data_IF_514732789589
#
_entry.id   IF_514732789589
#
_cell.length_a   1.000
_cell.length_b   1.000
_cell.length_c   1.000
_cell.angle_alpha   90.00
_cell.angle_beta   90.00
_cell.angle_gamma   90.00
#
_symmetry.space_group_name_H-M   'P 1'
#
loop_
_entity.id
_entity.type
_entity.pdbx_description
1 polymer ?
#
# COMPACT_ATOMS: atom_id res chain seq x y z
N UNK A 1 -11.51 10.63 -10.21
CA UNK A 1 -10.02 9.84 -9.56
C UNK A 1 -10.26 9.35 -7.68
N UNK A 2 -10.88 8.32 -7.86
CA UNK A 2 -10.96 7.77 -6.00
C UNK A 2 -9.44 8.43 -5.00
N UNK A 3 -9.86 9.07 -3.58
CA UNK A 3 -9.13 9.29 -2.42
C UNK A 3 -9.04 8.45 -1.58
N UNK A 4 -7.81 8.10 -1.37
CA UNK A 4 -7.69 6.95 -0.40
C UNK A 4 -6.22 7.58 1.16
N UNK A 5 -6.44 7.02 2.48
CA UNK A 5 -5.43 7.34 2.74
C UNK A 5 -4.41 6.02 3.39
N UNK A 6 -2.88 5.67 2.89
CA UNK A 6 -2.27 4.91 3.43
C UNK A 6 -1.93 5.31 4.99
N UNK A 7 -1.39 4.55 5.28
CA UNK A 7 -1.67 4.29 7.09
C UNK A 7 -0.39 3.53 6.96
N UNK A 8 1.22 3.82 7.03
CA UNK A 8 2.28 2.87 7.81
C UNK A 8 2.25 2.50 9.32
N UNK A 9 2.13 3.56 10.47
CA UNK A 9 2.04 3.49 11.48
C UNK A 9 3.24 3.73 12.12
N UNK A 10 4.03 4.52 12.01
CA UNK A 10 5.78 4.60 11.92
C UNK A 10 5.29 5.01 13.28
N UNK A 11 6.86 4.56 14.22
CA UNK A 11 6.79 4.88 15.46
C UNK A 11 8.09 6.01 15.51
N UNK A 12 8.24 7.51 15.15
CA UNK A 12 9.38 7.96 16.13
C UNK A 12 9.57 8.10 16.91
N UNK A 13 10.88 8.27 17.76
CA UNK A 13 11.13 8.60 18.82
C UNK A 13 10.39 9.75 19.53
N UNK A 14 9.80 9.57 21.18
CA UNK A 14 9.47 10.53 21.89
C UNK A 14 8.04 10.61 21.52
N UNK A 15 7.33 9.38 20.88
CA UNK A 15 5.87 9.20 21.05
C UNK A 15 6.03 7.79 21.81
N UNK A 16 4.64 6.90 22.61
CA UNK A 16 4.28 5.84 22.87
C UNK A 16 3.66 4.81 21.32
N UNK A 17 3.87 3.65 21.28
CA UNK A 17 3.08 2.64 20.72
C UNK A 17 1.48 2.94 20.32
N UNK A 18 0.70 3.23 21.71
CA UNK A 18 -0.16 3.27 21.82
C UNK A 18 -0.89 4.90 21.44
N UNK A 19 -0.07 6.02 21.19
CA UNK A 19 0.07 7.85 21.25
C UNK A 19 -0.33 6.82 19.72
N UNK A 20 0.70 6.55 19.08
CA UNK A 20 0.42 6.57 17.39
C UNK A 20 -0.58 5.94 17.03
N UNK A 21 -1.00 4.61 17.38
CA UNK A 21 -2.06 3.60 17.18
C UNK A 21 -3.38 4.67 16.98
N UNK A 22 -3.26 5.28 17.96
CA UNK A 22 -5.23 5.89 18.35
C UNK A 22 -5.07 6.81 17.43
N UNK A 23 -4.06 7.53 16.95
CA UNK A 23 -4.33 8.41 16.28
C UNK A 23 -4.18 8.33 14.74
N UNK A 24 -3.46 7.06 14.58
CA UNK A 24 -4.01 6.40 12.92
C UNK A 24 -5.25 6.10 13.02
N UNK A 25 -5.46 5.48 14.10
CA UNK A 25 -7.15 4.59 14.06
C UNK A 25 -8.22 6.09 13.97
N UNK A 26 -8.18 7.02 14.47
CA UNK A 26 -8.71 8.07 14.61
C UNK A 26 -8.93 8.77 13.12
N UNK A 27 -7.52 9.10 12.58
CA UNK A 27 -7.91 9.16 11.03
C UNK A 27 -8.42 8.20 9.98
N UNK A 28 -8.38 7.14 10.67
CA UNK A 28 -9.21 5.92 9.51
C UNK A 28 -10.36 6.33 9.65
N UNK A 29 -10.70 6.18 10.99
CA UNK A 29 -12.04 6.98 11.33
C UNK A 29 -12.68 8.21 10.81
N UNK A 30 -12.35 9.26 10.48
CA UNK A 30 -12.99 10.33 10.58
C UNK A 30 -13.00 10.32 8.53
N UNK A 31 -11.84 9.86 8.10
CA UNK A 31 -11.75 9.73 6.63
C UNK A 31 -12.91 9.67 5.75
N UNK A 32 -14.29 9.03 6.14
CA UNK A 32 -15.33 9.13 5.41
C UNK A 32 -15.66 10.55 5.57
N UNK A 33 -15.94 11.17 6.96
CA UNK A 33 -16.33 12.71 7.14
C UNK A 33 -15.73 13.77 6.24
N UNK A 34 -14.24 13.47 5.57
CA UNK A 34 -13.77 14.30 5.21
C UNK A 34 -13.42 13.80 3.27
N UNK A 35 -14.37 12.92 2.99
CA UNK A 35 -14.79 12.14 1.79
C UNK A 35 -13.91 11.75 0.99
N UNK A 36 -12.71 11.14 2.19
CA UNK A 36 -12.16 10.02 1.34
C UNK A 36 -12.15 8.70 0.77
N UNK A 37 -12.36 8.08 -0.13
CA UNK A 37 -13.14 6.87 -0.56
C UNK A 37 -12.71 5.20 0.34
N UNK A 38 -11.13 5.67 0.26
CA UNK A 38 -10.34 4.07 1.03
C UNK A 38 -9.42 4.71 2.70
N UNK A 39 -9.58 3.87 3.47
CA UNK A 39 -8.03 3.67 3.86
C UNK A 39 -6.97 2.19 3.99
N UNK A 40 -6.20 2.57 3.91
CA UNK A 40 -4.89 0.99 4.13
C UNK A 40 -4.18 1.02 4.60
N UNK A 41 -3.92 0.97 5.97
CA UNK A 41 -2.86 0.07 6.86
C UNK A 41 -2.32 -0.75 5.82
N UNK A 42 -0.34 -0.60 6.24
CA UNK A 42 0.77 -1.38 5.57
C UNK A 42 1.01 -2.46 7.05
N UNK A 43 1.53 -3.60 6.50
CA UNK A 43 1.74 -4.30 7.35
C UNK A 43 3.00 -4.30 7.68
N UNK A 44 3.95 -4.02 8.84
CA UNK A 44 5.37 -4.07 9.09
C UNK A 44 5.63 -4.37 10.51
N UNK A 45 6.67 -4.81 10.47
CA UNK A 45 7.44 -6.03 11.77
C UNK A 45 8.85 -5.08 12.53
N UNK A 46 8.92 -5.34 13.80
CA UNK A 46 10.23 -5.31 14.31
C UNK A 46 10.59 -3.87 14.19
N UNK A 47 10.37 -2.66 13.84
CA UNK A 47 11.14 -1.88 13.64
C UNK A 47 10.39 -0.20 13.84
N UNK A 48 10.80 1.01 14.12
CA UNK A 48 10.42 2.45 13.82
C UNK A 48 9.62 2.56 12.62
N UNK A 49 10.03 2.12 11.43
CA UNK A 49 9.50 2.18 10.48
C UNK A 49 7.99 1.75 10.48
N UNK A 50 7.56 0.51 11.19
CA UNK A 50 5.57 0.46 11.33
C UNK A 50 5.86 -0.88 12.02
N UNK A 51 4.64 -0.19 13.13
CA UNK A 51 4.22 -1.01 14.04
C UNK A 51 2.89 -1.87 13.72
N UNK A 52 2.09 -1.85 12.33
CA UNK A 52 1.14 -2.73 12.16
C UNK A 52 1.23 -3.76 12.00
N UNK A 53 1.63 -4.70 12.64
CA UNK A 53 1.93 -6.32 12.57
C UNK A 53 0.30 -7.21 12.16
N UNK A 54 -0.33 -6.62 12.09
CA UNK A 54 -1.78 -6.73 11.67
C UNK A 54 -3.26 -6.11 11.01
N UNK A 55 -2.77 -6.07 9.91
CA UNK A 55 -3.95 -4.72 8.89
C UNK A 55 -4.98 -5.06 9.38
N UNK A 56 -5.42 -6.89 9.22
CA UNK A 56 -6.95 -6.71 9.46
C UNK A 56 -7.40 -6.63 10.84
N UNK A 57 -6.76 -6.54 11.70
CA UNK A 57 -6.89 -6.36 13.15
C UNK A 57 -7.29 -4.81 13.03
N UNK A 58 -6.69 -3.94 12.62
CA UNK A 58 -7.27 -2.46 12.68
C UNK A 58 -8.33 -2.67 11.66
N UNK A 59 -8.34 -2.66 10.61
CA UNK A 59 -9.65 -2.61 9.58
C UNK A 59 -11.27 -3.13 10.08
N UNK A 60 -10.92 -4.31 11.20
CA UNK A 60 -12.02 -4.58 12.13
C UNK A 60 -12.48 -4.14 12.62
N UNK A 61 -11.84 -3.11 13.39
CA UNK A 61 -12.01 -1.80 14.38
C UNK A 61 -12.60 -1.23 13.79
N UNK A 62 -12.45 -0.70 12.33
CA UNK A 62 -12.48 0.60 11.16
C UNK A 62 -13.95 0.26 10.83
N UNK A 63 -14.07 -0.88 10.50
CA UNK A 63 -15.45 -1.62 9.83
C UNK A 63 -16.51 -1.73 10.88
N UNK A 64 -16.42 -1.05 11.71
CA UNK A 64 -17.72 -1.17 13.04
C UNK A 64 -18.26 0.39 13.16
N UNK A 65 -16.59 0.90 12.60
CA UNK A 65 -17.14 3.05 13.62
C UNK A 65 -17.53 3.57 11.79
N UNK A 66 -17.03 2.41 11.00
CA UNK A 66 -17.57 3.51 9.46
C UNK A 66 -18.62 2.99 8.38
N UNK A 67 -19.17 3.66 7.45
CA UNK A 67 -20.09 3.00 7.20
C UNK A 67 -19.74 2.74 5.13
N UNK A 68 -19.42 3.84 4.56
CA UNK A 68 -18.72 3.88 3.38
C UNK A 68 -17.60 3.95 3.22
N UNK A 69 -16.35 4.02 3.61
CA UNK A 69 -15.22 4.49 3.54
C UNK A 69 -14.60 2.19 3.26
N UNK A 70 -14.03 2.20 2.10
CA UNK A 70 -13.26 1.12 1.58
C UNK A 70 -12.26 0.77 2.60
N UNK A 71 -12.17 -0.14 3.09
CA UNK A 71 -10.77 -0.99 3.90
C UNK A 71 -9.80 -1.94 2.79
N UNK A 72 -9.05 -1.45 2.52
CA UNK A 72 -7.90 -1.76 2.09
C UNK A 72 -6.85 -2.26 2.69
N UNK A 73 -5.46 -2.81 2.38
CA UNK A 73 -4.30 -3.48 2.69
C UNK A 73 -3.46 -2.66 1.86
N UNK A 74 -2.56 -1.93 2.73
CA UNK A 74 -1.07 -1.74 1.64
C UNK A 74 -0.10 -1.88 2.16
N UNK A 75 0.61 -3.23 2.03
CA UNK A 75 -0.49 -4.43 1.79
C UNK A 75 0.21 -5.57 2.98
N UNK A 76 -1.24 -7.00 2.69
CA UNK A 76 -0.44 -7.83 3.48
C UNK A 76 0.91 -8.56 2.68
N UNK A 77 1.70 -9.24 3.96
CA UNK A 77 2.57 -10.03 2.98
C UNK A 77 2.54 -11.62 3.10
N UNK A 78 2.35 -11.86 2.34
CA UNK A 78 1.81 -13.04 2.24
C UNK A 78 2.81 -14.34 1.99
N UNK A 79 4.12 -14.13 2.37
CA UNK A 79 5.44 -15.17 2.61
C UNK A 79 4.98 -14.94 4.22
N UNK A 80 4.36 -14.12 5.12
CA UNK A 80 4.59 -14.07 6.54
C UNK A 80 3.18 -15.33 7.01
N UNK A 81 2.39 -15.55 5.95
CA UNK A 81 1.21 -15.75 6.46
C UNK A 81 0.87 -17.40 6.44
N UNK A 82 -0.14 -18.18 7.08
CA UNK A 82 -0.65 -19.27 6.39
C UNK A 82 -1.93 -18.88 5.70
N UNK A 83 -2.55 -19.38 4.34
CA UNK A 83 -3.13 -18.56 3.29
C UNK A 83 -4.45 -18.85 3.53
N UNK A 84 -4.63 -20.09 4.03
CA UNK A 84 -6.32 -20.15 4.90
C UNK A 84 -6.47 -19.47 6.08
N UNK A 85 -5.50 -18.92 6.87
CA UNK A 85 -6.00 -17.91 7.73
C UNK A 85 -6.03 -16.70 7.06
N UNK A 86 -5.76 -16.07 6.02
CA UNK A 86 -5.76 -14.97 5.45
C UNK A 86 -7.02 -14.61 4.64
N UNK A 87 -7.40 -15.90 4.25
CA UNK A 87 -8.63 -16.19 3.35
C UNK A 87 -10.04 -16.21 4.46
N UNK A 88 -9.61 -16.47 5.67
CA UNK A 88 -10.37 -16.77 6.95
C UNK A 88 -11.13 -15.26 7.42
N UNK A 89 -10.14 -14.51 7.45
CA UNK A 89 -9.78 -12.99 8.08
C UNK A 89 -9.79 -12.24 7.46
N UNK A 90 -10.06 -12.33 6.15
CA UNK A 90 -10.31 -11.02 5.22
C UNK A 90 -11.20 -11.90 4.93
N UNK A 91 -12.18 -13.01 4.55
CA UNK A 91 -13.55 -13.05 4.94
C UNK A 91 -14.88 -12.51 5.62
N UNK A 92 -14.37 -13.01 6.62
CA UNK A 92 -14.87 -12.21 7.80
C UNK A 92 -14.75 -11.16 7.92
N UNK A 93 -13.80 -10.43 7.50
CA UNK A 93 -13.36 -8.66 7.72
C UNK A 93 -14.33 -8.20 6.57
N UNK A 94 -15.09 -8.96 5.62
CA UNK A 94 -15.84 -8.88 4.07
C UNK A 94 -16.90 -8.85 4.96
N UNK A 95 -17.19 -9.61 5.71
CA UNK A 95 -19.05 -9.54 5.81
C UNK A 95 -18.67 -9.08 7.32
N UNK A 96 -17.85 -8.84 7.49
CA UNK A 96 -18.36 -7.11 9.34
C UNK A 96 -18.50 -6.04 8.36
N UNK A 97 -17.90 -5.99 7.54
CA UNK A 97 -17.93 -4.45 6.65
C UNK A 97 -19.10 -4.04 5.89
N UNK A 98 -19.57 -5.73 5.44
CA UNK A 98 -20.92 -5.54 4.58
C UNK A 98 -20.38 -5.33 2.88
N UNK A 99 -19.21 -5.85 2.80
CA UNK A 99 -18.65 -6.08 1.26
C UNK A 99 -18.31 -4.81 1.16
N UNK A 100 -17.23 -4.13 1.98
CA UNK A 100 -16.28 -3.20 2.03
C UNK A 100 -14.24 -3.45 1.54
N UNK A 101 -13.93 -4.42 1.79
CA UNK A 101 -12.80 -5.27 1.37
C UNK A 101 -12.13 -5.25 0.09
N UNK A 102 -10.82 -4.30 0.49
CA UNK A 102 -9.87 -4.39 -0.88
C UNK A 102 -8.59 -5.41 -0.20
N UNK A 103 -8.42 -6.18 -0.60
CA UNK A 103 -6.82 -6.92 -0.14
C UNK A 103 -5.71 -6.60 -1.24
N UNK A 104 -5.02 -5.99 -0.55
CA UNK A 104 -3.54 -5.67 -1.15
C UNK A 104 -3.01 -6.48 -0.68
N UNK A 105 -2.05 -7.11 -1.84
CA UNK A 105 -0.92 -8.24 -1.45
C UNK A 105 0.19 -8.24 -1.67
N UNK A 106 1.16 -8.15 -1.43
CA UNK A 106 2.44 -8.06 -1.56
C UNK A 106 3.60 -9.04 -1.31
N UNK A 107 4.66 -9.16 -1.64
CA UNK A 107 5.84 -10.13 -1.38
C UNK A 107 6.38 -10.61 -0.72
N UNK A 108 6.54 -8.61 0.22
CA UNK A 108 7.52 -8.06 1.67
C UNK A 108 8.74 -7.95 0.64
N UNK A 109 9.77 -7.05 1.36
CA UNK A 109 11.04 -6.84 0.85
C UNK A 109 12.26 -6.50 1.98
N UNK A 110 11.90 -6.57 3.68
CA UNK A 110 12.72 -5.86 4.60
C UNK A 110 13.31 -7.36 4.95
N UNK A 111 14.93 -7.87 5.00
CA UNK A 111 15.27 -8.71 5.65
C UNK A 111 15.15 -9.21 6.98
N UNK A 112 15.13 -7.72 7.83
CA UNK A 112 14.40 -7.54 9.40
C UNK A 112 13.32 -8.51 9.31
N UNK A 113 12.46 -8.15 8.69
CA UNK A 113 11.20 -9.16 8.98
C UNK A 113 11.42 -10.66 8.69
N UNK A 114 11.87 -10.78 7.35
CA UNK A 114 12.13 -12.54 7.02
C UNK A 114 12.50 -13.36 8.22
N UNK A 115 13.76 -12.40 8.41
CA UNK A 115 14.39 -12.71 9.43
C UNK A 115 13.77 -13.18 10.75
N UNK A 116 13.03 -12.31 11.37
CA UNK A 116 12.04 -12.43 12.69
C UNK A 116 10.98 -13.28 12.20
N UNK A 117 10.28 -13.41 11.07
CA UNK A 117 9.23 -14.81 11.02
C UNK A 117 10.36 -16.20 10.79
N UNK A 118 11.53 -16.27 10.56
CA UNK A 118 11.90 -17.31 10.18
C UNK A 118 11.97 -17.77 8.31
N UNK A 119 11.45 -16.75 7.92
CA UNK A 119 11.25 -17.23 6.58
C UNK A 119 12.02 -17.11 5.68
N UNK A 120 12.59 -17.62 4.59
CA UNK A 120 13.68 -17.59 3.89
C UNK A 120 13.07 -17.02 2.33
N UNK A 121 14.17 -15.58 2.54
CA UNK A 121 13.58 -14.22 1.83
C UNK A 121 13.72 -14.80 0.30
N UNK A 122 14.51 -15.80 -0.17
CA UNK A 122 14.67 -16.46 -1.29
C UNK A 122 13.42 -16.88 -2.02
N UNK A 123 12.54 -17.89 -1.13
CA UNK A 123 11.44 -18.60 -1.69
C UNK A 123 9.97 -17.44 -1.50
N UNK A 124 10.42 -16.12 -1.31
CA UNK A 124 9.37 -14.93 -1.44
C UNK A 124 8.52 -15.17 -2.29
N UNK A 125 9.18 -15.36 -3.49
CA UNK A 125 8.19 -15.54 -5.00
C UNK A 125 7.07 -16.65 -4.94
N UNK A 126 7.83 -17.89 -4.85
CA UNK A 126 6.98 -18.94 -4.40
C UNK A 126 6.54 -19.12 -3.55
N UNK A 127 6.24 -18.70 -2.15
CA UNK A 127 5.31 -18.69 -1.36
C UNK A 127 4.35 -17.15 -1.38
N UNK A 128 4.18 -16.48 -2.45
CA UNK A 128 3.93 -15.85 -2.33
C UNK A 128 2.55 -15.65 -3.74
N UNK A 129 3.05 -16.61 -4.23
CA UNK A 129 2.46 -16.97 -5.77
C UNK A 129 1.00 -18.14 -5.17
N UNK A 130 1.96 -19.30 -4.33
CA UNK A 130 0.86 -20.46 -4.45
C UNK A 130 0.03 -19.89 -2.96
N UNK A 131 0.31 -18.98 -2.06
CA UNK A 131 -0.57 -18.39 -1.25
C UNK A 131 -1.69 -17.75 -2.15
N UNK A 132 -1.26 -16.80 -2.54
CA UNK A 132 -2.44 -16.15 -3.44
C UNK A 132 -3.92 -17.21 -4.23
N UNK A 133 -3.00 -17.84 -4.94
CA UNK A 133 -3.82 -19.39 -5.44
C UNK A 133 -4.24 -19.97 -4.51
N UNK A 134 -4.06 -20.64 -3.28
CA UNK A 134 -4.95 -20.90 -2.00
C UNK A 134 -5.84 -19.97 -1.95
N UNK A 135 -5.62 -18.78 -1.19
CA UNK A 135 -6.49 -17.44 -1.34
C UNK A 135 -7.94 -17.76 -1.83
N UNK A 136 -7.34 -17.53 -2.88
CA UNK A 136 -8.58 -17.25 -4.35
C UNK A 136 -9.48 -18.16 -4.33
N UNK A 137 -8.85 -19.42 -4.05
CA UNK A 137 -9.52 -20.87 -4.70
C UNK A 137 -10.50 -21.42 -2.84
N UNK A 138 -9.27 -20.57 -1.71
CA UNK A 138 -10.51 -20.70 -0.43
C UNK A 138 -12.43 -19.73 -0.35
N UNK A 139 -12.07 -19.01 -1.39
CA UNK A 139 -13.31 -18.17 -1.73
C UNK A 139 -14.06 -18.13 -2.68
N UNK A 140 -13.27 -19.10 -3.52
CA UNK A 140 -14.47 -19.62 -4.67
C UNK A 140 -14.47 -21.08 -5.11
N UNK A 141 -13.97 -22.17 -4.27
CA UNK A 141 -14.15 -23.48 -4.55
C UNK A 141 -15.32 -24.04 -3.54
N UNK A 142 -16.09 -24.66 -3.97
CA UNK A 142 -17.05 -25.01 -2.14
C UNK A 142 -16.27 -25.95 -1.80
N UNK A 143 -15.27 -26.96 -2.05
CA UNK A 143 -14.12 -27.38 -1.54
C UNK A 143 -12.82 -26.93 -1.94
N UNK A 144 -11.82 -27.28 -1.23
CA UNK A 144 -10.48 -26.37 -1.23
C UNK A 144 -9.89 -27.86 -1.27
N UNK A 145 -9.49 -28.46 -3.16
CA UNK A 145 -8.35 -29.50 -2.86
C UNK A 145 -7.12 -28.73 -3.69
N UNK A 146 -6.19 -28.90 -3.22
CA UNK A 146 -4.84 -28.33 -3.61
C UNK A 146 -3.55 -29.04 -3.39
N UNK A 147 -2.98 -29.12 -4.36
CA UNK A 147 -1.19 -29.85 -4.01
C UNK A 147 -0.27 -28.81 -4.93
N UNK A 148 0.19 -28.11 -3.96
CA UNK A 148 1.43 -27.41 -3.84
C UNK A 148 2.84 -28.02 -3.43
N UNK A 149 3.25 -26.62 -3.76
CA UNK A 149 5.11 -27.64 -3.26
C UNK A 149 4.93 -26.92 -1.63
N UNK A 150 4.26 -25.74 -1.41
CA UNK A 150 4.57 -25.52 0.03
C UNK A 150 3.10 -25.58 1.06
N UNK A 151 1.91 -25.63 0.38
CA UNK A 151 0.77 -26.34 0.64
C UNK A 151 0.12 -27.23 -0.03
N UNK A 152 -0.67 -28.31 0.75
CA UNK A 152 -1.68 -29.37 0.14
C UNK A 152 -2.86 -29.22 1.35
N UNK A 153 -3.61 -29.62 0.56
CA UNK A 153 -5.31 -29.57 1.21
C UNK A 153 -6.25 -30.65 0.23
N UNK A 154 -6.82 -31.43 1.22
CA UNK A 154 -7.75 -32.43 0.62
C UNK A 154 -8.90 -32.05 1.61
N UNK A 155 -10.26 -31.58 0.78
CA UNK A 155 -11.44 -31.99 0.63
C UNK A 155 -11.34 -30.88 1.88
N UNK A 156 -10.98 -29.73 2.14
CA UNK A 156 -11.28 -28.76 2.92
C UNK A 156 -12.14 -27.37 2.63
N UNK A 157 -13.59 -27.58 3.42
CA UNK A 157 -14.48 -26.58 3.13
C UNK A 157 -13.51 -25.17 4.15
N UNK A 158 -13.06 -23.86 3.67
CA UNK A 158 -12.97 -22.78 4.09
C UNK A 158 -14.65 -22.08 4.27
N UNK A 159 -14.66 -21.69 5.24
CA UNK A 159 -15.76 -20.71 5.67
C UNK A 159 -15.41 -19.54 6.80
N UNK A 160 -15.50 -18.43 6.79
CA UNK A 160 -17.11 -17.78 6.02
C UNK A 160 -16.44 -17.39 3.98
N UNK A 161 -17.17 -17.51 3.84
CA UNK A 161 -17.03 -17.29 2.38
C UNK A 161 -17.22 -15.41 2.43
N UNK A 162 -16.09 -15.01 1.48
CA UNK A 162 -16.73 -13.14 1.24
C UNK A 162 -18.12 -13.03 1.18
N UNK A 163 -18.67 -11.66 1.31
CA UNK A 163 -19.65 -11.00 1.41
C UNK A 163 -19.29 -11.12 -0.33
N UNK A 164 -18.21 -9.97 -0.74
CA UNK A 164 -18.35 -9.93 -2.26
C UNK A 164 -18.34 -10.83 -3.24
N UNK A 165 -18.85 -11.10 -4.45
CA UNK A 165 -18.53 -12.04 -5.36
C UNK A 165 -17.81 -11.86 -6.27
N UNK A 166 -17.23 -12.57 -6.97
CA UNK A 166 -16.50 -13.50 -6.56
C UNK A 166 -15.94 -13.88 -5.44
N UNK A 167 -15.18 -12.73 -5.07
CA UNK A 167 -14.17 -12.34 -3.86
C UNK A 167 -13.60 -10.60 -4.12
N UNK A 168 -13.73 -10.11 -2.64
CA UNK A 168 -13.09 -8.63 -2.26
C UNK A 168 -12.22 -8.45 -3.59
N UNK A 169 -11.95 -6.90 -4.08
CA UNK A 169 -10.61 -6.46 -4.84
C UNK A 169 -10.09 -6.94 -4.42
N UNK A 170 -8.41 -7.69 -5.42
CA UNK A 170 -7.52 -8.06 -5.21
C UNK A 170 -6.45 -7.01 -5.99
N UNK A 171 -5.56 -6.38 -4.86
CA UNK A 171 -4.50 -5.69 -5.07
C UNK A 171 -3.14 -6.21 -5.00
N UNK A 172 -2.47 -5.92 -6.00
CA UNK A 172 -0.62 -6.35 -5.80
C UNK A 172 0.08 -5.31 -6.36
N UNK A 173 0.80 -5.39 -4.99
CA UNK A 173 1.88 -4.16 -4.89
C UNK A 173 3.36 -4.52 -6.09
N UNK A 174 3.31 -3.22 -7.01
CA UNK A 174 4.06 -3.47 -7.81
C UNK A 174 5.43 -2.47 -7.75
N UNK A 175 7.00 -2.86 -7.84
CA UNK A 175 7.84 -1.69 -7.97
C UNK A 175 9.02 -2.03 -9.24
N UNK A 176 8.81 -3.39 -9.84
CA UNK A 176 9.66 -3.96 -10.55
C UNK A 176 8.71 -3.93 -12.02
N UNK A 177 9.88 -3.96 -13.06
CA UNK A 177 8.53 -4.08 -14.21
C UNK A 177 8.19 -5.86 -14.66
N UNK A 178 8.64 -6.71 -13.74
CA UNK A 178 8.29 -8.01 -14.09
C UNK A 178 6.93 -8.56 -12.54
N UNK A 179 7.25 -7.26 -12.03
CA UNK A 179 5.65 -7.46 -10.81
C UNK A 179 4.49 -6.19 -11.74
N UNK A 180 4.81 -5.91 -12.82
CA UNK A 180 3.73 -4.93 -13.01
C UNK A 180 3.30 -6.10 -14.48
N UNK A 181 4.25 -6.91 -15.22
CA UNK A 181 3.68 -7.60 -16.00
C UNK A 181 3.07 -9.06 -15.46
N UNK A 182 3.61 -9.36 -13.83
CA UNK A 182 2.63 -10.94 -13.11
C UNK A 182 1.28 -9.72 -12.69
N UNK A 183 1.12 -8.88 -12.05
CA UNK A 183 -0.24 -8.31 -11.83
C UNK A 183 -1.20 -8.23 -12.86
N UNK A 184 -0.74 -7.94 -14.17
CA UNK A 184 -1.40 -7.96 -15.79
C UNK A 184 -1.99 -9.30 -15.94
N UNK A 185 -0.57 -10.51 -15.81
CA UNK A 185 -1.32 -11.76 -16.61
C UNK A 185 -2.22 -12.66 -15.52
N UNK A 186 -2.17 -12.08 -13.96
CA UNK A 186 -2.97 -12.32 -13.08
C UNK A 186 -4.18 -11.70 -12.73
N UNK A 187 -4.52 -10.67 -13.84
CA UNK A 187 -5.96 -9.78 -13.88
C UNK A 187 -6.09 -9.10 -12.36
N UNK A 188 -5.12 -9.04 -11.93
CA UNK A 188 -5.41 -8.06 -10.36
C UNK A 188 -4.87 -6.49 -10.29
N UNK A 189 -5.70 -5.60 -9.95
CA UNK A 189 -5.56 -4.39 -9.48
C UNK A 189 -4.33 -3.81 -9.18
N UNK A 190 -3.48 -2.80 -9.44
CA UNK A 190 -2.01 -2.61 -9.32
C UNK A 190 -1.94 -1.63 -8.26
N UNK A 191 -1.26 -1.85 -7.53
CA UNK A 191 -0.42 -0.77 -6.17
C UNK A 191 0.78 -0.42 -6.91
N UNK A 192 1.03 1.12 -7.05
CA UNK A 192 2.21 1.00 -7.20
C UNK A 192 2.47 2.93 -6.41
N UNK A 193 3.72 2.32 -6.33
CA UNK A 193 4.74 4.31 -5.74
C UNK A 193 5.73 4.84 -6.74
N UNK A 194 5.02 5.74 -7.69
CA UNK A 194 5.59 6.74 -8.00
C UNK A 194 6.96 7.33 -7.85
N UNK A 195 7.46 7.25 -6.15
CA UNK A 195 8.85 6.98 -6.23
C UNK A 195 9.83 6.10 -6.70
N UNK A 196 9.24 4.84 -6.84
CA UNK A 196 10.35 3.53 -7.49
C UNK A 196 10.37 3.57 -9.02
N UNK A 197 9.37 3.96 -9.55
CA UNK A 197 9.31 4.49 -11.03
C UNK A 197 11.19 5.64 -11.17
N UNK A 198 11.45 6.02 -10.55
CA UNK A 198 12.29 7.24 -10.78
C UNK A 198 11.57 8.32 -11.10
N UNK A 199 10.82 8.08 -11.79
CA UNK A 199 9.87 9.68 -12.15
C UNK A 199 8.50 9.22 -12.72
N UNK A 200 7.60 10.41 -12.87
CA UNK A 200 5.88 10.09 -13.27
C UNK A 200 6.31 9.37 -14.29
N UNK A 201 7.21 9.82 -15.40
CA UNK A 201 6.97 9.13 -16.84
C UNK A 201 7.40 7.94 -17.15
N UNK A 202 8.41 7.42 -16.17
CA UNK A 202 8.99 6.37 -15.76
C UNK A 202 7.81 4.76 -15.52
N UNK A 203 6.58 5.57 -14.35
CA UNK A 203 5.54 5.20 -13.84
C UNK A 203 4.79 4.64 -14.70
N UNK A 204 4.38 5.93 -15.70
CA UNK A 204 3.29 5.97 -16.96
C UNK A 204 3.44 4.63 -18.12
N UNK A 205 5.33 4.61 -17.98
CA UNK A 205 5.61 3.53 -19.05
C UNK A 205 5.49 1.60 -18.15
N UNK A 206 5.56 1.73 -17.30
CA UNK A 206 5.08 0.90 -16.61
C UNK A 206 3.92 0.36 -16.34
N UNK A 207 2.91 1.47 -16.16
CA UNK A 207 1.48 1.07 -16.00
C UNK A 207 1.14 0.32 -17.71
N UNK A 208 1.62 1.28 -18.36
CA UNK A 208 1.40 0.71 -20.25
C UNK A 208 1.80 -0.34 -20.14
N UNK A 209 3.24 -1.37 -19.74
CA UNK A 209 3.70 -2.62 -19.24
C UNK A 209 2.18 -3.37 -18.84
N UNK A 210 2.03 -3.06 -17.97
CA UNK A 210 0.70 -3.58 -17.34
C UNK A 210 -0.68 -3.67 -17.64
N UNK A 211 -1.03 -2.55 -18.37
CA UNK A 211 -2.51 -2.64 -19.36
C UNK A 211 -1.97 -3.81 -20.47
N UNK A 212 -1.00 -3.44 -21.03
CA UNK A 212 -0.60 -4.88 -22.29
C UNK A 212 -0.60 -6.04 -21.88
N UNK A 213 -0.20 -6.05 -20.82
CA UNK A 213 -0.07 -7.74 -20.52
C UNK A 213 -1.84 -7.90 -20.11
N UNK A 214 -2.32 -6.96 -19.76
CA UNK A 214 -3.82 -7.60 -18.93
C UNK A 214 -4.47 -7.87 -20.17
N UNK A 215 -4.12 -7.40 -21.14
CA UNK A 215 -4.94 -7.20 -22.78
C UNK A 215 -4.69 -8.77 -23.42
N UNK A 216 -3.43 -8.85 -22.96
CA UNK A 216 -2.69 -9.95 -23.96
C UNK A 216 -2.69 -11.62 -23.34
N UNK A 217 -3.58 -11.36 -21.79
CA UNK A 217 -3.70 -12.46 -21.02
C UNK A 217 -5.21 -12.54 -21.33
N UNK A 218 -5.96 -12.02 -22.36
CA UNK A 218 -7.54 -11.82 -21.59
C UNK A 218 -8.66 -10.83 -20.84
N UNK A 219 -7.81 -10.52 -20.12
CA UNK A 219 -8.29 -9.29 -19.41
C UNK A 219 -8.83 -8.08 -19.60
N UNK A 220 -9.92 -7.96 -19.30
CA UNK A 220 -10.21 -6.16 -19.57
C UNK A 220 -9.21 -5.05 -18.82
N UNK A 221 -8.63 -4.74 -19.46
CA UNK A 221 -7.87 -3.63 -18.76
C UNK A 221 -8.71 -2.10 -18.22
N UNK A 222 -10.08 -2.18 -18.71
CA UNK A 222 -10.62 -1.51 -18.61
C UNK A 222 -11.19 -1.32 -16.85
N UNK A 223 -11.68 -2.61 -16.70
CA UNK A 223 -12.17 -3.02 -15.31
C UNK A 223 -11.34 -3.31 -13.95
N UNK A 224 -9.84 -2.71 -14.76
CA UNK A 224 -8.80 -2.98 -13.57
C UNK A 224 -8.43 -1.83 -13.60
N UNK A 225 -8.09 -1.51 -11.62
CA UNK A 225 -7.85 -0.26 -11.33
C UNK A 225 -6.02 0.17 -10.86
N UNK A 226 -5.81 0.90 -10.95
CA UNK A 226 -4.22 1.31 -10.87
C UNK A 226 -4.23 2.49 -9.16
N UNK A 227 -3.61 2.26 -8.54
CA UNK A 227 -3.66 2.69 -7.26
C UNK A 227 -2.09 3.29 -6.81
N UNK A 228 -2.05 4.68 -6.98
CA UNK A 228 -1.06 5.44 -6.70
C UNK A 228 -0.10 5.73 -5.39
N UNK A 229 0.50 5.55 -4.50
CA UNK A 229 1.17 5.78 -3.49
C UNK A 229 1.95 6.98 -3.60
N UNK A 230 1.47 8.11 -3.02
CA UNK A 230 2.12 9.39 -3.24
C UNK A 230 2.25 9.92 -1.86
N UNK A 231 2.97 10.41 -1.68
CA UNK A 231 3.38 11.50 -0.11
C UNK A 231 2.98 12.84 -0.53
N UNK A 232 1.75 13.20 0.01
CA UNK A 232 1.08 14.48 -0.57
C UNK A 232 0.43 15.11 0.92
N UNK A 233 1.06 16.50 0.63
CA UNK A 233 0.31 17.32 1.70
C UNK A 233 0.13 18.76 1.03
N UNK A 234 -1.29 19.33 1.61
CA UNK A 234 -1.69 20.49 1.64
C UNK A 234 -1.29 21.41 2.90
N UNK A 235 -0.96 22.55 3.01
CA UNK A 235 -0.35 23.28 3.35
C UNK A 235 -1.73 24.25 3.18
N UNK A 236 -1.27 25.64 4.18
CA UNK A 236 -1.84 26.79 4.16
C UNK A 236 -1.26 28.02 3.28
N UNK A 237 0.18 27.75 2.92
CA UNK A 237 1.02 27.99 1.86
C UNK A 237 2.35 27.44 1.57
N UNK A 238 2.91 27.30 0.60
CA UNK A 238 4.51 26.78 -0.25
C UNK A 238 5.08 26.56 0.85
N UNK A 239 5.69 27.52 1.33
CA UNK A 239 6.05 27.39 2.86
C UNK A 239 6.16 27.07 3.92
N UNK A 240 4.49 27.20 4.27
CA UNK A 240 4.14 26.32 5.77
C UNK A 240 4.29 24.89 5.44
N UNK A 241 3.67 24.57 4.37
CA UNK A 241 3.34 23.21 3.75
C UNK A 241 4.74 22.65 4.23
N UNK A 242 5.94 23.20 3.18
CA UNK A 242 7.23 22.40 3.31
C UNK A 242 7.92 22.18 4.69
N UNK A 243 7.56 23.54 5.47
CA UNK A 243 8.23 23.77 6.98
C UNK A 243 7.56 22.45 8.18
N UNK A 244 6.07 22.10 7.57
CA UNK A 244 5.44 21.28 8.44
C UNK A 244 5.75 19.52 7.71
N UNK A 245 5.78 19.82 6.47
CA UNK A 245 6.34 18.02 5.70
C UNK A 245 7.57 17.52 5.81
N UNK A 246 8.27 18.36 5.57
CA UNK A 246 9.97 17.80 4.95
C UNK A 246 10.59 17.17 6.10
N UNK A 247 10.46 17.43 7.22
CA UNK A 247 11.45 16.87 8.32
C UNK A 247 10.43 15.14 8.34
N UNK A 248 9.35 15.11 8.49
CA UNK A 248 8.50 14.17 8.05
C UNK A 248 8.91 12.94 7.40
N UNK A 249 8.51 13.50 6.22
CA UNK A 249 9.49 12.70 4.87
C UNK A 249 10.66 12.44 5.05
N UNK A 250 11.62 13.28 5.00
CA UNK A 250 12.96 12.75 5.20
C UNK A 250 13.44 11.69 6.60
N UNK A 251 12.80 12.07 7.91
CA UNK A 251 12.59 11.06 8.53
C UNK A 251 12.17 9.65 7.45
N UNK A 252 11.24 9.66 7.43
CA UNK A 252 11.11 8.09 6.77
C UNK A 252 12.21 7.80 5.56
N UNK A 253 12.59 8.68 4.84
CA UNK A 253 13.41 8.32 3.98
C UNK A 253 14.99 7.43 4.65
N UNK A 254 15.30 8.40 6.01
CA UNK A 254 16.45 7.89 6.61
C UNK A 254 16.14 6.39 7.11
N UNK A 255 14.69 6.75 7.83
CA UNK A 255 14.65 5.19 8.21
C UNK A 255 14.48 3.87 7.26
N UNK A 256 13.45 4.18 6.23
CA UNK A 256 13.40 3.40 5.20
C UNK A 256 15.04 2.71 4.52
N UNK A 257 16.21 3.59 5.06
CA UNK A 257 17.09 3.11 4.16
C UNK A 257 18.35 1.98 4.94
N UNK A 258 17.52 2.02 6.39
CA UNK A 258 18.02 1.13 7.32
C UNK A 258 17.98 0.04 6.98
N UNK A 259 16.34 -0.69 6.58
CA UNK A 259 15.58 -1.95 6.90
C UNK A 259 15.52 -2.17 4.68
N UNK A 260 15.57 -1.14 4.31
CA UNK A 260 15.13 -1.62 2.80
C UNK A 260 16.44 -3.01 1.94
N UNK A 261 16.89 -3.25 2.74
CA UNK A 261 18.37 -3.86 2.12
C UNK A 261 19.40 -4.26 3.42
N UNK A 262 20.03 -5.51 2.83
CA UNK A 262 20.93 -6.57 4.08
C UNK A 262 21.74 -4.89 4.60
N UNK A 263 22.17 -5.75 5.85
CA UNK A 263 23.52 -5.03 6.51
C UNK A 263 24.42 -4.50 5.48
N UNK A 264 25.12 -3.00 5.58
CA UNK A 264 26.11 -3.24 4.64
C UNK A 264 27.46 -4.10 5.09
N UNK A 265 27.70 -4.47 3.86
CA UNK A 265 29.00 -5.78 3.58
C UNK A 265 28.16 -6.98 4.05
N UNK A 266 26.85 -6.83 3.72
CA UNK A 266 26.12 -8.49 3.74
C UNK A 266 25.97 -8.98 2.02
N UNK A 267 26.08 -10.17 1.60
CA UNK A 267 26.18 -10.12 -0.01
C UNK A 267 24.37 -9.56 -0.25
N UNK A 268 23.83 -9.15 -1.33
CA UNK A 268 22.50 -8.75 -1.95
C UNK A 268 21.97 -10.05 -2.08
N UNK A 269 20.45 -10.18 -1.99
CA UNK A 269 19.34 -11.12 -1.21
C UNK A 269 19.40 -11.56 -2.53
N UNK A 270 19.37 -12.37 -3.95
CA UNK A 270 18.86 -13.47 -4.29
C UNK A 270 17.29 -12.72 -5.13
N UNK A 271 16.86 -11.89 -6.06
CA UNK A 271 15.84 -11.57 -6.55
C UNK A 271 15.47 -9.93 -5.38
N UNK A 272 16.80 -9.38 -5.34
CA UNK A 272 16.18 -8.06 -3.99
C UNK A 272 17.61 -7.24 -4.22
N UNK A 273 18.37 -7.95 -5.09
CA UNK A 273 19.35 -7.08 -5.43
C UNK A 273 19.38 -5.32 -6.04
N UNK A 274 18.29 -4.77 -6.66
CA UNK A 274 17.72 -3.46 -6.92
C UNK A 274 17.66 -2.89 -5.39
N UNK A 275 17.11 -3.47 -4.32
CA UNK A 275 17.01 -2.97 -3.08
C UNK A 275 18.13 -2.42 -2.28
N UNK A 276 19.75 -3.64 -2.60
CA UNK A 276 20.63 -3.13 -2.38
C UNK A 276 21.17 -1.84 -2.67
N UNK A 277 21.04 -1.46 -4.29
CA UNK A 277 21.29 -0.65 -5.15
C UNK A 277 20.69 0.90 -4.62
N UNK A 278 19.67 0.47 -4.36
CA UNK A 278 18.34 1.69 -3.69
C UNK A 278 18.26 2.40 -2.17
N UNK A 279 19.31 1.52 -1.67
CA UNK A 279 19.37 1.90 0.02
C UNK A 279 20.31 3.36 -0.57
N UNK A 280 21.67 3.20 -0.95
CA UNK A 280 22.54 4.14 -1.23
C UNK A 280 21.85 5.33 -1.58
N UNK A 281 20.98 5.40 -3.05
CA UNK A 281 20.36 6.37 -3.42
C UNK A 281 18.80 7.60 -2.57
N UNK A 282 18.56 6.16 -1.89
CA UNK A 282 17.71 6.53 -0.07
C UNK A 282 18.05 7.28 0.28
N UNK A 283 19.52 6.71 0.98
CA UNK A 283 19.96 7.90 1.66
C UNK A 283 20.52 9.10 1.58
N UNK A 284 21.06 9.28 0.22
CA UNK A 284 21.47 10.49 -0.43
C UNK A 284 20.44 11.45 -0.79
N UNK A 285 19.17 10.83 -0.73
CA UNK A 285 17.75 11.79 -1.88
C UNK A 285 18.00 13.00 -0.74
N UNK A 286 17.97 14.68 -1.00
CA UNK A 286 17.19 15.43 -0.70
C UNK A 286 16.20 16.20 -0.69
N UNK A 287 15.63 16.29 0.00
CA UNK A 287 14.36 17.34 -0.44
C UNK A 287 13.85 17.53 -1.40
N UNK A 288 14.56 18.69 -1.57
CA UNK A 288 14.13 19.29 -3.33
C UNK A 288 14.17 18.11 -4.42
N UNK A 289 14.89 17.50 -4.40
CA UNK A 289 15.10 16.21 -5.39
C UNK A 289 13.64 15.30 -5.50
N UNK A 290 12.84 15.48 -4.45
CA UNK A 290 12.01 14.70 -4.14
C UNK A 290 10.63 15.47 -5.08
N UNK A 291 10.94 16.34 -4.52
CA UNK A 291 9.44 17.42 -5.03
C UNK A 291 9.86 17.15 -6.33
N UNK A 292 11.37 17.53 -7.24
CA UNK A 292 11.68 17.74 -8.19
C UNK A 292 11.09 16.60 -9.38
N UNK A 293 11.34 15.46 -8.96
CA UNK A 293 10.80 13.93 -9.53
C UNK A 293 9.05 13.98 -9.14
N UNK A 294 8.30 14.48 -8.55
CA UNK A 294 6.91 14.46 -8.14
C UNK A 294 6.33 13.26 -7.36
N UNK A 295 7.77 12.69 -6.36
CA UNK A 295 7.65 11.75 -5.44
C UNK A 295 7.29 12.42 -4.10
N UNK A 296 7.09 13.36 -4.14
CA UNK A 296 6.91 13.98 -3.16
C UNK A 296 5.94 15.56 -3.63
N UNK A 297 4.57 15.67 -3.54
CA UNK A 297 3.80 16.75 -4.20
C UNK A 297 3.58 17.69 -2.24
N UNK A 298 3.51 18.90 -2.07
CA UNK A 298 3.31 19.19 -1.56
C UNK A 298 3.66 20.77 -1.43
N UNK A 299 2.26 21.20 -0.47
CA UNK A 299 2.50 22.64 -1.35
C UNK A 299 1.07 23.24 -0.83
N UNK A 300 0.94 24.54 -1.48
CA UNK A 300 -0.33 25.02 -1.40
C UNK A 300 -1.84 24.21 -2.03
N UNK A 301 -2.86 24.90 -1.79
CA UNK A 301 -4.00 23.76 -2.46
C UNK A 301 -3.58 23.45 -4.09
N UNK A 302 -3.66 25.01 -4.71
CA UNK A 302 -3.79 25.02 -6.28
C UNK A 302 -2.71 24.48 -6.55
N UNK A 303 -1.50 24.63 -5.99
CA UNK A 303 0.08 23.61 -6.47
C UNK A 303 -0.09 21.92 -6.23
N UNK A 304 -0.83 21.55 -4.97
CA UNK A 304 -0.89 19.85 -5.25
C UNK A 304 -2.01 19.61 -5.52
N UNK A 305 -3.65 20.59 -6.49
CA UNK A 305 -4.13 20.13 -7.57
C UNK A 305 -3.75 19.81 -8.71
N UNK A 306 -2.92 21.11 -9.21
CA UNK A 306 -2.07 21.08 -10.37
C UNK A 306 -1.49 19.70 -10.62
N UNK A 307 -0.33 19.43 -9.27
CA UNK A 307 0.96 18.29 -9.84
C UNK A 307 -0.06 16.99 -9.40
N UNK A 308 -1.67 17.05 -8.70
CA UNK A 308 -1.84 15.38 -8.93
C UNK A 308 -2.72 15.39 -10.00
N UNK A 309 -3.20 16.34 -10.65
CA UNK A 309 -4.00 16.64 -12.19
C UNK A 309 -3.03 15.92 -13.23
N UNK A 310 -1.43 16.35 -12.93
CA UNK A 310 -0.52 15.98 -13.87
C UNK A 310 -0.58 14.36 -13.76
N UNK A 311 -0.14 14.31 -12.70
CA UNK A 311 0.00 12.63 -12.27
C UNK A 311 -1.21 12.05 -12.84
N UNK A 312 -2.64 12.11 -12.63
CA UNK A 312 -3.69 11.60 -13.27
C UNK A 312 -3.61 11.92 -14.69
N UNK A 313 -3.04 12.31 -15.36
CA UNK A 313 -2.92 12.66 -16.80
C UNK A 313 -2.41 11.62 -17.74
N UNK A 314 -1.17 11.78 -17.10
CA UNK A 314 0.31 11.21 -17.51
C UNK A 314 -0.02 9.59 -17.49
N UNK A 315 -0.10 9.21 -16.27
CA UNK A 315 -0.49 7.84 -15.70
C UNK A 315 -1.66 7.02 -15.68
N UNK A 316 -3.19 7.69 -15.94
CA UNK A 316 -4.05 7.13 -15.73
C UNK A 316 -4.76 6.46 -14.71
N UNK A 317 -4.11 7.31 -13.21
CA UNK A 317 -4.46 6.41 -12.07
C UNK A 317 -5.89 6.61 -11.48
N UNK A 318 -6.32 5.62 -11.30
CA UNK A 318 -7.96 5.53 -10.91
C UNK A 318 -7.38 5.89 -9.59
N UNK A 319 -6.87 5.61 -8.67
CA UNK A 319 -6.85 5.86 -7.11
C UNK A 319 -5.85 6.71 -6.53
N UNK A 320 -5.90 7.42 -5.77
CA UNK A 320 -4.38 8.19 -5.22
C UNK A 320 -5.06 7.60 -3.92
N UNK A 321 -3.62 6.95 -3.20
CA UNK A 321 -3.30 6.89 -1.58
C UNK A 321 -2.70 7.71 -1.15
N UNK A 322 -2.98 8.59 -0.45
CA UNK A 322 -2.42 9.84 -0.16
C UNK A 322 -1.49 9.54 1.06
N UNK A 323 -0.27 9.52 1.18
CA UNK A 323 0.58 8.77 2.29
C UNK A 323 1.02 10.24 2.79
N UNK A 324 0.53 10.16 3.83
CA UNK A 324 0.37 11.75 4.51
C UNK A 324 0.74 11.90 6.15
N UNK A 325 0.42 10.74 6.38
CA UNK A 325 0.98 10.42 8.09
C UNK A 325 2.67 10.11 8.28
N UNK A 326 3.08 10.71 7.74
CA UNK A 326 4.63 10.12 7.81
C UNK A 326 5.49 11.18 9.06
N UNK A 327 6.33 10.27 9.64
CA UNK A 327 7.77 10.50 10.30
C UNK A 327 6.88 11.36 11.64
N UNK A 328 5.82 11.19 12.42
CA UNK A 328 5.22 11.91 13.55
C UNK A 328 4.59 12.99 13.37
N UNK A 329 4.76 13.51 12.23
CA UNK A 329 3.17 14.79 12.26
C UNK A 329 2.29 14.45 12.85
N UNK A 330 2.02 16.10 13.33
CA UNK A 330 0.61 15.85 14.58
C UNK A 330 -0.66 15.29 13.81
N UNK A 331 -1.89 15.14 14.69
CA UNK A 331 -2.35 14.94 14.60
C UNK A 331 -3.94 16.11 13.37
N UNK A 332 -3.22 17.31 14.39
CA UNK A 332 -3.85 18.50 13.64
C UNK A 332 -3.61 18.87 12.46
N UNK A 333 -2.47 18.80 12.09
CA UNK A 333 -1.53 19.22 11.00
C UNK A 333 -2.57 18.11 9.55
N UNK A 334 -2.59 17.14 10.08
CA UNK A 334 -3.04 16.42 9.25
C UNK A 334 -4.47 16.34 9.04
N UNK A 335 -5.76 16.45 10.33
CA UNK A 335 -7.05 17.15 9.87
C UNK A 335 -7.15 18.27 8.78
N UNK A 336 -5.78 19.37 9.59
CA UNK A 336 -6.12 20.88 8.13
C UNK A 336 -5.64 20.09 6.88
N UNK A 337 -5.05 19.28 7.10
CA UNK A 337 -4.47 18.41 5.52
C UNK A 337 -5.94 18.19 4.52
N UNK A 338 -6.56 16.85 5.42
CA UNK A 338 -7.44 16.55 5.21
C UNK A 338 -8.67 17.47 4.72
N UNK A 339 -8.73 18.47 5.00
CA UNK A 339 -10.35 19.62 5.42
C UNK A 339 -9.60 20.41 4.07
N UNK A 340 -8.21 20.77 3.46
CA UNK A 340 -7.73 21.19 2.47
C UNK A 340 -8.35 20.21 1.11
N UNK A 341 -7.74 19.04 1.61
CA UNK A 341 -7.96 17.57 0.35
C UNK A 341 -9.69 17.79 0.37
N UNK A 342 -10.37 17.86 0.86
CA UNK A 342 -12.36 18.20 0.85
C UNK A 342 -12.15 19.31 0.25
N UNK A 343 -12.32 20.19 0.58
CA UNK A 343 -12.38 21.89 0.76
C UNK A 343 -12.46 22.09 -1.04
N UNK A 344 -11.04 21.53 -1.47
CA UNK A 344 -10.81 22.32 -2.90
C UNK A 344 -10.15 20.95 -3.67
N UNK A 345 -9.33 20.30 -3.50
CA UNK A 345 -8.37 19.78 -4.38
C UNK A 345 -9.50 18.30 -4.68
N UNK A 346 -10.06 17.23 -4.09
CA UNK A 346 -10.97 16.23 -4.66
C UNK A 346 -12.36 16.47 -5.42
N UNK A 347 -13.00 17.72 -5.07
CA UNK A 347 -13.70 17.98 -5.74
C UNK A 347 -13.38 18.29 -7.57
N UNK A 348 -11.70 19.13 -7.68
CA UNK A 348 -11.41 19.33 -8.81
C UNK A 348 -10.66 18.10 -9.68
N UNK A 349 -10.98 17.26 -9.10
CA UNK A 349 -9.58 15.75 -9.38
C UNK A 349 -10.59 14.36 -9.72
N UNK A 350 -12.17 14.42 -9.14
CA UNK A 350 -12.85 13.37 -9.29
C UNK A 350 -13.96 12.73 -10.33
#
# INVERSE_FOLDING_TARGET
MKFGLLHLFESPAGRTEKQMIDEQVALMESAEEYGFDSVWPAEHHFSEYGVCGSPVVNLAAIARTTKKVRLGTGVVILPFHHPVRVAEDFAMLDQLSGGRVELGVGRGYQPLEFGGFGVDQTRSTELFDESLEVIQRCWTDERLNYQGQHYQFEDLEVRPKPFQEPHPPIWMAALSEGSFEKAGRLGLNLLLSPVFGGSLQGAADLIKVYRETLASHGHDPTTRQVGALVMTYAGKTQEQAREEFARPVMWYFRTFGKYVAPKVGQPAIKGYEWYTSMRDAVNAVEWDQLVEHGTVICGETDYVTERLSELKQLTGVDHLLGWTRLGGISHELMIGHMERMQASIMPSLR
#
